data_IF_141611748081
#
_entry.id   IF_141611748081
#
_cell.length_a   1.000
_cell.length_b   1.000
_cell.length_c   1.000
_cell.angle_alpha   90.00
_cell.angle_beta   90.00
_cell.angle_gamma   90.00
#
_symmetry.space_group_name_H-M   'P 1'
#
loop_
_entity.id
_entity.type
_entity.pdbx_description
1 polymer ?
#
# COMPACT_ATOMS: atom_id res chain seq x y z
N UNK A 1 -10.54 -11.53 -16.03
CA UNK A 1 -10.28 -10.59 -14.71
C UNK A 1 -10.16 -9.39 -14.57
N UNK A 2 -11.21 -8.42 -14.13
CA UNK A 2 -10.62 -7.00 -13.95
C UNK A 2 -9.70 -6.35 -13.06
N UNK A 3 -9.10 -5.43 -13.07
CA UNK A 3 -7.82 -4.60 -12.52
C UNK A 3 -8.72 -3.87 -11.61
N UNK A 4 -8.60 -4.05 -9.97
CA UNK A 4 -9.07 -3.06 -9.50
C UNK A 4 -7.79 -2.14 -8.26
N UNK A 5 -7.92 -0.90 -8.24
CA UNK A 5 -6.98 -0.32 -6.84
C UNK A 5 -8.03 -0.08 -5.87
N UNK A 6 -7.03 0.04 -4.92
CA UNK A 6 -7.44 -0.08 -3.39
C UNK A 6 -7.37 1.60 -3.15
N UNK A 7 -7.98 2.05 -2.76
CA UNK A 7 -7.92 3.66 -2.34
C UNK A 7 -8.54 3.78 -0.48
N UNK A 8 -8.17 4.89 -0.63
CA UNK A 8 -8.85 5.38 0.97
C UNK A 8 -10.04 5.73 1.47
N UNK A 9 -10.42 5.76 2.80
CA UNK A 9 -11.60 5.64 3.22
C UNK A 9 -12.58 7.09 2.44
N UNK A 10 -11.67 8.05 2.28
CA UNK A 10 -11.92 9.13 1.78
C UNK A 10 -12.69 9.18 0.11
N UNK A 11 -12.17 8.17 0.01
CA UNK A 11 -12.81 7.64 -1.61
C UNK A 11 -14.45 7.01 -1.94
N UNK A 12 -15.05 7.22 -2.71
CA UNK A 12 -16.27 6.78 -3.06
C UNK A 12 -15.77 4.87 -3.99
N UNK A 13 -16.41 3.90 -3.39
CA UNK A 13 -16.44 2.52 -4.43
C UNK A 13 -16.94 3.58 -5.66
N UNK A 14 -16.49 3.10 -6.81
CA UNK A 14 -16.31 3.41 -8.18
C UNK A 14 -15.99 1.92 -8.86
N UNK A 15 -16.46 2.08 -10.02
CA UNK A 15 -16.12 1.24 -10.90
C UNK A 15 -13.79 1.07 -10.75
N UNK A 16 -13.55 0.25 -10.88
CA UNK A 16 -11.89 -0.50 -10.37
C UNK A 16 -11.82 0.46 -9.33
N UNK A 17 -12.61 1.35 -8.45
CA UNK A 17 -11.72 1.65 -7.21
C UNK A 17 -12.75 1.21 -5.67
N UNK A 18 -11.43 0.49 -4.91
CA UNK A 18 -12.07 -0.49 -3.90
C UNK A 18 -11.68 0.65 -2.71
N UNK A 19 -12.74 0.95 -2.01
CA UNK A 19 -12.61 1.73 -0.75
C UNK A 19 -12.77 0.56 0.55
N UNK A 20 -12.58 0.94 1.48
CA UNK A 20 -12.93 -0.08 3.00
C UNK A 20 -14.24 0.14 2.87
N UNK A 21 -15.04 -0.73 3.45
CA UNK A 21 -16.27 -0.79 4.11
C UNK A 21 -16.62 0.30 5.69
N UNK A 22 -17.41 1.21 5.59
CA UNK A 22 -17.98 2.24 5.68
C UNK A 22 -18.42 1.23 7.14
N UNK A 23 -18.36 2.02 8.51
CA UNK A 23 -19.09 1.43 9.61
C UNK A 23 -18.26 0.00 9.91
N UNK A 24 -17.43 -0.99 9.43
CA UNK A 24 -16.81 -2.01 10.01
C UNK A 24 -15.36 -1.46 10.77
N UNK A 25 -14.78 -2.28 11.60
CA UNK A 25 -13.38 -2.14 12.31
C UNK A 25 -12.29 -1.80 10.79
N UNK A 26 -11.82 -0.81 10.74
CA UNK A 26 -10.47 -0.66 10.08
C UNK A 26 -8.95 -0.66 10.38
N UNK A 27 -8.58 -0.08 11.38
CA UNK A 27 -7.42 0.20 11.88
C UNK A 27 -6.58 -1.47 12.00
N UNK A 28 -5.57 -1.32 12.15
CA UNK A 28 -4.95 -2.53 12.14
C UNK A 28 -4.63 -2.84 13.64
N UNK A 29 -4.60 -2.02 14.48
CA UNK A 29 -5.22 -2.29 15.97
C UNK A 29 -6.11 -3.01 16.42
N UNK A 30 -7.44 -2.91 15.85
CA UNK A 30 -8.68 -3.10 16.05
C UNK A 30 -8.90 -4.89 15.44
N UNK A 31 -7.61 -5.43 15.69
CA UNK A 31 -7.59 -6.59 14.81
C UNK A 31 -6.09 -7.81 15.58
N UNK A 32 -5.49 -6.92 16.35
CA UNK A 32 -4.46 -7.69 16.78
C UNK A 32 -4.62 -8.11 18.09
N UNK A 33 -5.59 -7.95 19.11
CA UNK A 33 -5.79 -8.90 19.97
C UNK A 33 -6.68 -9.91 20.19
N UNK A 34 -6.40 -10.47 21.15
CA UNK A 34 -6.70 -12.26 20.90
C UNK A 34 -8.39 -12.16 20.75
N UNK A 35 -9.18 -13.13 20.24
CA UNK A 35 -10.57 -12.69 19.62
C UNK A 35 -10.59 -12.07 19.14
N UNK A 36 -10.14 -10.76 18.47
CA UNK A 36 -10.63 -10.48 17.26
C UNK A 36 -10.43 -10.69 15.51
N UNK A 37 -10.62 -11.82 15.46
CA UNK A 37 -10.44 -12.41 14.24
C UNK A 37 -11.48 -11.86 13.32
N UNK A 38 -11.11 -11.66 12.47
CA UNK A 38 -12.35 -11.11 11.34
C UNK A 38 -13.47 -12.44 10.82
N UNK A 39 -14.67 -12.16 11.90
CA UNK A 39 -15.88 -12.75 11.90
C UNK A 39 -16.29 -12.72 10.57
N UNK A 40 -16.21 -11.81 9.83
CA UNK A 40 -17.70 -11.77 8.73
C UNK A 40 -16.48 -11.00 7.36
N UNK A 41 -16.84 -11.02 6.18
CA UNK A 41 -16.30 -11.08 4.66
C UNK A 41 -15.66 -9.24 4.41
N UNK A 42 -16.81 -8.40 5.18
CA UNK A 42 -15.96 -7.03 5.39
C UNK A 42 -15.08 -6.79 6.24
N UNK A 43 -15.20 -7.10 7.37
CA UNK A 43 -13.75 -7.48 8.65
C UNK A 43 -12.67 -7.96 8.17
N UNK A 44 -13.01 -8.93 7.07
CA UNK A 44 -11.87 -9.37 6.39
C UNK A 44 -11.14 -8.87 5.37
N UNK A 45 -11.78 -8.00 4.91
CA UNK A 45 -11.45 -7.48 3.21
C UNK A 45 -10.98 -6.08 4.10
N UNK A 46 -11.21 -5.12 5.13
CA UNK A 46 -11.01 -4.04 5.65
C UNK A 46 -9.61 -4.37 6.26
N UNK A 47 -9.66 -5.57 7.13
CA UNK A 47 -8.37 -5.95 7.49
C UNK A 47 -6.94 -5.74 6.36
N UNK A 48 -7.11 -6.87 5.20
CA UNK A 48 -6.26 -7.02 4.53
C UNK A 48 -5.73 -5.73 3.35
N UNK A 49 -7.21 -5.17 3.59
CA UNK A 49 -7.04 -3.57 3.07
C UNK A 49 -6.13 -2.64 3.69
N UNK A 50 -5.97 -2.49 5.39
CA UNK A 50 -5.35 -1.65 5.96
C UNK A 50 -4.25 -2.42 5.56
N UNK A 51 -3.85 -3.42 6.11
CA UNK A 51 -2.82 -4.43 5.94
C UNK A 51 -1.98 -4.07 5.11
N UNK A 52 -2.11 -4.08 3.50
CA UNK A 52 -1.42 -3.43 2.07
C UNK A 52 -0.89 -2.29 2.47
N UNK A 53 -2.32 -1.07 3.35
CA UNK A 53 -1.84 0.35 2.95
C UNK A 53 -0.88 0.58 3.30
N UNK A 54 -0.60 0.04 4.81
CA UNK A 54 0.63 0.05 5.89
C UNK A 54 1.77 -0.30 5.25
N UNK A 55 1.91 -1.53 4.37
CA UNK A 55 3.27 -1.99 3.29
C UNK A 55 3.21 -0.86 3.09
N UNK A 56 2.44 -0.36 1.74
CA UNK A 56 3.21 0.87 1.00
C UNK A 56 3.46 2.26 1.75
N UNK A 57 2.90 2.40 2.95
CA UNK A 57 3.04 4.02 3.56
C UNK A 57 4.45 3.49 4.44
N UNK A 58 4.56 2.05 4.47
CA UNK A 58 6.08 1.89 5.39
C UNK A 58 7.09 1.97 3.93
N UNK A 59 6.76 1.80 2.92
CA UNK A 59 7.70 1.55 1.62
C UNK A 59 8.20 3.30 1.25
N UNK A 60 7.12 3.62 1.15
CA UNK A 60 6.75 5.47 0.99
C UNK A 60 7.58 6.30 2.14
N UNK A 61 7.62 5.89 3.69
CA UNK A 61 8.41 6.09 4.70
C UNK A 61 10.15 5.81 4.43
N UNK A 62 10.64 4.55 4.10
CA UNK A 62 11.79 4.42 3.55
C UNK A 62 12.29 5.69 2.51
N UNK A 63 11.64 5.32 1.07
CA UNK A 63 12.01 6.59 0.11
C UNK A 63 11.92 8.06 0.76
N UNK A 64 10.83 8.41 1.56
CA UNK A 64 11.08 9.60 2.03
C UNK A 64 12.55 10.02 2.73
N UNK A 65 12.90 8.82 3.76
CA UNK A 65 14.06 8.78 4.68
C UNK A 65 15.22 8.60 3.94
N UNK A 66 15.42 7.96 2.58
CA UNK A 66 16.20 7.56 2.33
C UNK A 66 16.96 8.91 1.15
N UNK A 67 15.83 9.13 0.44
CA UNK A 67 16.01 9.93 -0.48
C UNK A 67 15.01 11.34 -0.28
N UNK A 68 15.89 12.54 -1.05
CA UNK A 68 15.33 13.61 -0.18
C UNK A 68 14.32 14.18 -1.05
N UNK A 69 14.71 13.47 -2.46
CA UNK A 69 13.74 13.51 -3.70
C UNK A 69 12.39 13.84 -3.70
N UNK A 70 11.81 12.96 -2.45
CA UNK A 70 10.44 12.38 -2.41
C UNK A 70 10.15 13.40 -0.95
N UNK A 71 10.18 13.87 -0.29
CA UNK A 71 10.10 14.85 1.05
C UNK A 71 8.77 16.09 0.27
N UNK A 72 9.12 16.39 -0.95
CA UNK A 72 8.76 17.31 -1.37
C UNK A 72 7.31 16.89 -2.62
N UNK A 73 6.67 17.69 -3.18
CA UNK A 73 6.18 17.11 -4.68
C UNK A 73 7.06 17.59 -5.62
N UNK A 74 7.20 16.33 -6.20
CA UNK A 74 8.32 16.40 -7.76
C UNK A 74 7.78 17.19 -8.38
N UNK A 75 8.22 18.07 -9.31
CA UNK A 75 8.11 18.56 -10.00
C UNK A 75 8.24 18.06 -11.97
N UNK A 76 7.85 16.93 -11.89
CA UNK A 76 8.52 15.78 -12.70
C UNK A 76 6.82 15.50 -13.58
N UNK A 77 6.86 15.00 -15.18
CA UNK A 77 5.85 14.69 -15.24
C UNK A 77 5.53 12.97 -14.78
N UNK A 78 4.10 12.56 -14.64
CA UNK A 78 3.74 11.78 -13.92
C UNK A 78 4.34 10.35 -14.74
N UNK A 79 5.01 10.53 -15.75
CA UNK A 79 5.98 8.94 -15.98
C UNK A 79 6.91 8.87 -15.41
N UNK A 80 7.96 10.71 -15.47
CA UNK A 80 9.30 10.41 -14.60
C UNK A 80 9.07 9.71 -13.34
N UNK A 81 8.11 10.65 -12.34
CA UNK A 81 7.99 10.07 -11.61
C UNK A 81 7.59 8.47 -10.82
N UNK A 82 6.68 7.53 -11.63
CA UNK A 82 6.78 6.80 -12.34
C UNK A 82 8.04 5.70 -12.18
N UNK A 83 8.59 5.99 -12.82
CA UNK A 83 10.30 5.19 -13.41
C UNK A 83 11.51 6.03 -12.03
N UNK A 84 10.96 7.18 -11.42
CA UNK A 84 12.02 7.64 -10.15
C UNK A 84 11.93 6.21 -9.09
N UNK A 85 10.40 6.78 -8.80
CA UNK A 85 9.87 5.01 -7.78
C UNK A 85 10.91 3.59 -8.21
N UNK A 86 10.08 3.42 -9.07
CA UNK A 86 10.79 2.33 -9.84
C UNK A 86 12.62 2.29 -9.75
N UNK A 87 13.31 3.18 -9.87
CA UNK A 87 14.74 2.94 -10.04
C UNK A 87 15.58 2.87 -8.41
N UNK A 88 14.76 3.53 -7.74
CA UNK A 88 14.92 3.70 -6.18
C UNK A 88 14.00 2.49 -5.20
N UNK A 89 13.13 1.85 -6.02
CA UNK A 89 12.92 0.61 -5.39
C UNK A 89 13.44 -0.54 -5.68
N UNK A 90 14.73 -0.46 -6.91
CA UNK A 90 15.56 -1.89 -7.73
C UNK A 90 16.65 -1.28 -6.53
N UNK A 91 16.87 0.26 -6.60
CA UNK A 91 18.28 0.28 -5.51
C UNK A 91 18.10 0.00 -4.19
N UNK A 92 17.07 -0.17 -3.59
CA UNK A 92 16.48 -0.25 -2.36
C UNK A 92 16.82 -1.97 -2.06
N UNK A 93 16.29 -2.61 -3.06
CA UNK A 93 16.44 -3.51 -3.33
C UNK A 93 17.85 -4.79 -2.99
N UNK A 94 18.42 -3.73 -3.90
CA UNK A 94 19.82 -4.41 -4.38
C UNK A 94 20.74 -4.27 -2.96
N UNK A 95 20.48 -3.31 -2.27
CA UNK A 95 21.71 -2.52 -1.22
C UNK A 95 20.84 -3.09 -0.24
N UNK A 96 19.61 -2.99 0.20
CA UNK A 96 19.08 -3.38 1.67
C UNK A 96 19.03 -4.70 1.84
N UNK A 97 19.24 -5.99 0.98
CA UNK A 97 18.98 -7.42 1.22
C UNK A 97 17.42 -7.63 1.96
N UNK A 98 17.19 -6.39 1.93
CA UNK A 98 15.53 -6.88 2.40
C UNK A 98 14.48 -7.36 1.65
N UNK A 99 14.43 -8.46 2.13
CA UNK A 99 13.41 -9.37 1.09
C UNK A 99 12.25 -9.12 1.88
N UNK A 100 11.33 -9.67 0.47
CA UNK A 100 9.69 -9.51 0.71
C UNK A 100 9.06 -8.82 -0.35
N UNK A 101 9.60 -7.51 -0.46
CA UNK A 101 8.30 -6.02 -1.11
C UNK A 101 7.79 -6.69 -2.44
N UNK A 102 9.52 -6.95 -3.29
CA UNK A 102 9.02 -7.08 -4.50
C UNK A 102 8.43 -8.34 -5.18
N UNK A 103 8.61 -9.18 -4.10
CA UNK A 103 7.94 -10.78 -4.36
C UNK A 103 6.27 -10.96 -5.03
N UNK A 104 5.57 -9.77 -4.59
CA UNK A 104 4.14 -9.23 -4.83
C UNK A 104 3.90 -9.01 -6.73
N UNK A 105 5.11 -8.59 -6.92
CA UNK A 105 4.95 -8.12 -8.91
C UNK A 105 5.80 -9.11 -10.05
N UNK A 106 6.52 -9.85 -9.32
CA UNK A 106 7.45 -10.73 -10.27
C UNK A 106 6.74 -12.37 -10.76
N UNK A 107 5.37 -12.85 -10.12
CA UNK A 107 4.53 -13.45 -10.50
C UNK A 107 3.25 -13.15 -11.95
N UNK A 108 4.17 -13.12 -13.02
CA UNK A 108 3.25 -12.98 -14.39
C UNK A 108 2.19 -14.16 -14.03
#
# INVERSE_FOLDING_TARGET
LGKYFLVDCEFLNRCQFLAPFRGVRYHLQDFTSQGNDPENEKKLFNLRHVSLRNVMERIFGIFKSRFTIFKSALPFLFKIQVELVLVCAHYINFYAKNVVLMNFQLKR
#
